data_IF_703982674036
#
_entry.id   IF_703982674036
#
_cell.length_a   1.000
_cell.length_b   1.000
_cell.length_c   1.000
_cell.angle_alpha   90.00
_cell.angle_beta   90.00
_cell.angle_gamma   90.00
#
_symmetry.space_group_name_H-M   'P 1'
#
loop_
_entity.id
_entity.type
_entity.pdbx_description
1 polymer ?
#
# COMPACT_ATOMS: atom_id res chain seq x y z
N UNK A 1 3.16 4.18 22.89
CA UNK A 1 2.41 4.77 22.01
C UNK A 1 0.78 4.91 22.19
N UNK A 2 0.17 5.89 22.77
CA UNK A 2 -1.23 5.75 22.17
C UNK A 2 -2.16 6.14 21.26
N UNK A 3 -3.04 5.70 20.83
CA UNK A 3 -3.52 6.49 20.01
C UNK A 3 -4.68 7.64 20.22
N UNK A 4 -4.56 8.65 18.94
CA UNK A 4 -5.44 10.04 19.96
C UNK A 4 -6.81 9.61 20.07
N UNK A 5 -7.40 9.07 19.38
CA UNK A 5 -8.53 8.67 19.45
C UNK A 5 -9.30 6.81 19.28
N UNK A 6 -9.66 6.28 20.14
CA UNK A 6 -10.22 4.91 19.36
C UNK A 6 -10.80 5.35 18.30
N UNK A 7 -10.35 4.68 17.12
CA UNK A 7 -11.06 4.72 15.36
C UNK A 7 -11.61 3.53 15.55
N UNK A 8 -11.67 2.26 16.07
CA UNK A 8 -12.40 1.53 16.07
C UNK A 8 -14.11 1.84 16.55
N UNK A 9 -13.78 2.58 18.04
CA UNK A 9 -15.13 2.60 18.71
C UNK A 9 -15.53 3.72 18.23
N UNK A 10 -15.33 4.52 17.63
CA UNK A 10 -16.17 5.58 16.95
C UNK A 10 -17.08 5.47 16.19
N UNK A 11 -18.04 5.55 16.49
CA UNK A 11 -19.26 5.12 15.05
C UNK A 11 -18.97 5.54 13.71
N UNK A 12 -18.67 7.15 13.63
CA UNK A 12 -18.73 7.47 12.58
C UNK A 12 -17.31 7.06 11.72
N UNK A 13 -16.19 7.03 12.67
CA UNK A 13 -15.28 6.44 11.94
C UNK A 13 -15.46 5.19 11.62
N UNK A 14 -16.23 4.31 12.35
CA UNK A 14 -16.27 2.79 11.73
C UNK A 14 -17.50 2.93 10.59
N UNK A 15 -18.20 3.30 10.25
CA UNK A 15 -18.96 4.04 8.92
C UNK A 15 -17.77 4.12 7.96
N UNK A 16 -16.92 5.34 7.45
CA UNK A 16 -15.99 5.93 6.95
C UNK A 16 -15.20 4.78 6.39
N UNK A 17 -14.55 4.11 7.64
CA UNK A 17 -13.64 2.56 7.35
C UNK A 17 -14.43 1.71 7.08
N UNK A 18 -15.91 1.45 6.99
CA UNK A 18 -16.13 0.45 6.20
C UNK A 18 -16.27 0.38 4.38
N UNK A 19 -16.77 2.05 4.35
CA UNK A 19 -16.17 2.33 3.14
C UNK A 19 -15.04 2.59 2.18
N UNK A 20 -13.90 2.99 3.09
CA UNK A 20 -12.51 2.75 2.81
C UNK A 20 -12.61 1.00 2.22
N UNK A 21 -12.97 0.12 3.35
CA UNK A 21 -12.13 -1.12 3.27
C UNK A 21 -13.60 -2.02 2.35
N UNK A 22 -14.36 -1.36 2.34
CA UNK A 22 -15.34 -1.97 0.67
C UNK A 22 -14.29 -1.45 -0.53
N UNK A 23 -13.84 -0.31 -0.72
CA UNK A 23 -12.94 0.37 -1.67
C UNK A 23 -11.72 -0.80 -2.15
N UNK A 24 -11.36 -0.73 -0.65
CA UNK A 24 -9.98 -1.66 -0.48
C UNK A 24 -9.98 -3.32 -1.69
N UNK A 25 -11.49 -3.84 -1.00
CA UNK A 25 -11.87 -5.17 -1.13
C UNK A 25 -11.81 -5.03 -2.82
N UNK A 26 -12.44 -4.01 -3.43
CA UNK A 26 -12.46 -3.90 -5.12
C UNK A 26 -11.30 -4.15 -5.54
N UNK A 27 -9.92 -3.52 -4.72
CA UNK A 27 -8.82 -3.92 -5.27
C UNK A 27 -8.33 -5.00 -5.08
N UNK A 28 -8.47 -5.96 -3.96
CA UNK A 28 -7.79 -7.02 -3.32
C UNK A 28 -8.81 -8.24 -4.21
N UNK A 29 -10.08 -7.90 -5.18
CA UNK A 29 -10.73 -9.33 -5.72
C UNK A 29 -10.37 -8.97 -7.11
N UNK A 30 -9.69 -8.35 -7.45
CA UNK A 30 -9.07 -7.33 -8.95
C UNK A 30 -7.94 -8.76 -9.51
N UNK A 31 -7.77 -8.11 -10.68
CA UNK A 31 -7.04 -8.95 -11.63
C UNK A 31 -5.44 -8.94 -11.06
N UNK A 32 -4.80 -7.92 -10.08
CA UNK A 32 -4.09 -7.33 -10.00
C UNK A 32 -3.52 -8.42 -8.91
N UNK A 33 -1.63 -8.65 -9.45
CA UNK A 33 -1.14 -10.01 -8.87
C UNK A 33 -1.46 -9.34 -6.79
N UNK A 34 -1.18 -10.31 -6.23
CA UNK A 34 -1.34 -10.18 -4.55
C UNK A 34 0.07 -9.55 -4.06
N UNK A 35 0.74 -10.30 -4.68
CA UNK A 35 2.30 -10.10 -4.06
C UNK A 35 2.37 -8.77 -4.25
N UNK A 36 2.12 -8.21 -5.85
CA UNK A 36 1.94 -6.55 -5.98
C UNK A 36 1.56 -5.93 -5.15
N UNK A 37 0.68 -6.07 -5.27
CA UNK A 37 -0.92 -5.49 -4.29
C UNK A 37 0.14 -5.69 -2.49
N UNK A 38 0.72 -5.79 -1.99
CA UNK A 38 1.32 -6.08 -0.78
C UNK A 38 2.38 -5.80 -0.73
N UNK A 39 3.46 -5.23 -2.00
CA UNK A 39 4.58 -4.76 -2.18
C UNK A 39 4.10 -2.74 -1.98
N UNK A 40 3.32 -2.88 -2.95
CA UNK A 40 2.42 -1.33 -2.88
C UNK A 40 2.09 -0.82 -1.37
N UNK A 41 1.44 -1.47 -0.92
CA UNK A 41 0.77 -0.88 0.11
C UNK A 41 2.21 -0.63 1.70
N UNK A 42 3.01 -1.75 1.39
CA UNK A 42 4.49 -1.31 2.16
C UNK A 42 4.97 0.05 1.71
N UNK A 43 5.34 -0.11 0.37
CA UNK A 43 6.11 0.91 0.15
C UNK A 43 5.26 2.35 0.26
N UNK A 44 4.22 2.46 -0.01
CA UNK A 44 3.41 3.58 0.06
C UNK A 44 3.38 4.08 1.38
N UNK A 45 3.32 3.05 2.24
CA UNK A 45 2.99 2.91 3.57
C UNK A 45 4.96 3.52 4.39
N UNK A 46 5.93 2.72 4.05
CA UNK A 46 7.20 3.12 4.07
C UNK A 46 7.01 5.12 4.10
N UNK A 47 6.99 5.17 2.69
CA UNK A 47 6.86 6.53 2.67
C UNK A 47 6.08 8.01 3.13
N UNK A 48 5.36 7.02 3.54
CA UNK A 48 4.51 7.82 4.65
C UNK A 48 4.47 8.06 6.19
N UNK A 49 5.50 7.30 6.40
CA UNK A 49 5.62 6.62 7.75
C UNK A 49 4.60 6.20 8.91
N UNK A 50 3.93 5.58 8.10
CA UNK A 50 2.51 4.54 8.33
C UNK A 50 3.25 3.21 9.40
N UNK A 51 3.68 3.79 10.13
CA UNK A 51 4.11 2.83 11.34
C UNK A 51 3.37 1.20 11.36
N UNK A 52 2.23 1.22 11.52
CA UNK A 52 0.89 0.02 11.69
C UNK A 52 0.39 -0.36 10.76
N UNK A 53 0.51 0.08 9.04
CA UNK A 53 0.20 -0.10 7.65
C UNK A 53 1.05 -1.24 7.76
N UNK A 54 2.90 -0.36 7.96
CA UNK A 54 3.90 -1.24 7.14
C UNK A 54 3.85 -2.72 8.11
N UNK A 55 3.40 -2.00 9.85
CA UNK A 55 3.41 -3.47 10.13
C UNK A 55 2.04 -4.87 10.17
N UNK A 56 1.14 -4.57 9.46
CA UNK A 56 0.02 -5.33 8.75
C UNK A 56 0.64 -5.67 7.37
N UNK A 57 1.08 -5.11 6.48
CA UNK A 57 1.12 -5.45 5.20
C UNK A 57 2.35 -6.55 5.20
N UNK A 58 3.51 -5.96 5.73
CA UNK A 58 4.15 -6.91 6.08
C UNK A 58 4.29 -8.33 6.57
N UNK A 59 3.18 -8.38 7.60
CA UNK A 59 2.75 -9.68 8.01
C UNK A 59 2.16 -10.14 7.38
N UNK A 60 1.00 -9.65 6.93
CA UNK A 60 0.41 -9.94 6.27
C UNK A 60 0.77 -10.79 4.62
N UNK A 61 1.36 -10.43 4.24
CA UNK A 61 2.88 -10.93 2.69
C UNK A 61 3.56 -11.87 3.19
N UNK A 62 4.23 -11.81 4.64
CA UNK A 62 4.75 -12.70 4.75
C UNK A 62 4.10 -14.11 4.92
N UNK A 63 2.79 -14.00 5.72
CA UNK A 63 1.84 -14.80 6.20
C UNK A 63 1.55 -15.88 4.22
N UNK A 64 1.47 -14.90 3.67
CA UNK A 64 0.89 -15.15 2.05
C UNK A 64 2.26 -15.97 1.35
N UNK A 65 3.26 -15.99 2.01
CA UNK A 65 4.51 -16.84 1.32
C UNK A 65 5.08 -15.75 1.01
N UNK A 66 5.40 -14.23 1.01
CA UNK A 66 6.88 -13.09 0.73
C UNK A 66 7.79 -13.89 1.49
N UNK A 67 9.10 -13.11 0.88
CA UNK A 67 10.35 -14.01 0.89
C UNK A 67 10.79 -12.72 2.13
N UNK A 68 11.50 -12.48 3.37
CA UNK A 68 11.97 -12.20 3.88
C UNK A 68 12.92 -11.05 3.73
N UNK A 69 13.85 -11.95 2.79
CA UNK A 69 14.82 -10.81 1.34
C UNK A 69 14.09 -9.39 0.70
N UNK A 70 13.04 -9.78 0.33
CA UNK A 70 11.88 -8.79 -0.68
C UNK A 70 11.45 -7.96 0.26
N UNK A 71 10.85 -8.24 1.52
CA UNK A 71 10.28 -8.15 2.29
C UNK A 71 11.24 -6.82 3.03
N UNK A 72 12.46 -6.87 3.60
CA UNK A 72 13.51 -5.99 3.53
C UNK A 72 13.75 -5.14 2.50
N UNK A 73 14.40 -5.81 1.69
CA UNK A 73 14.64 -4.88 0.25
C UNK A 73 13.57 -4.00 -0.60
N UNK A 74 12.58 -4.39 -0.31
CA UNK A 74 10.95 -3.01 -0.74
C UNK A 74 11.50 -1.78 -0.63
N UNK A 75 12.32 -1.02 0.27
CA UNK A 75 12.82 0.31 0.72
C UNK A 75 13.61 0.95 -0.28
N UNK A 76 14.08 -0.48 -0.87
CA UNK A 76 15.49 -0.03 -1.91
C UNK A 76 15.45 -0.88 -3.16
N UNK A 77 14.43 -1.08 -3.46
CA UNK A 77 13.64 -1.67 -4.49
C UNK A 77 14.62 -1.43 -5.74
N UNK A 78 15.33 -0.22 -6.16
CA UNK A 78 15.39 0.08 -7.61
C UNK A 78 17.42 -0.68 -7.70
N UNK A 79 17.66 -1.28 -6.78
CA UNK A 79 19.00 -1.57 -6.85
C UNK A 79 18.95 -3.53 -6.17
N UNK A 80 17.72 -3.72 -5.76
CA UNK A 80 17.33 -5.04 -5.60
C UNK A 80 16.99 -5.73 -7.02
N UNK A 81 17.61 -6.92 -7.00
CA UNK A 81 17.55 -7.81 -8.06
C UNK A 81 16.43 -8.88 -8.23
N UNK A 82 15.83 -9.24 -6.82
CA UNK A 82 14.82 -10.10 -6.47
C UNK A 82 13.30 -9.45 -7.04
N UNK A 83 13.17 -8.19 -7.42
CA UNK A 83 11.52 -7.81 -8.19
C UNK A 83 11.96 -8.08 -9.45
N UNK A 84 10.78 -8.31 -10.28
CA UNK A 84 10.13 -8.42 -11.68
C UNK A 84 10.21 -6.98 -12.19
N UNK A 85 10.28 -6.66 -13.50
CA UNK A 85 9.96 -5.89 -14.25
C UNK A 85 8.81 -4.83 -14.12
N UNK A 86 7.52 -5.82 -13.77
CA UNK A 86 6.25 -5.36 -13.82
C UNK A 86 6.16 -4.75 -12.02
N UNK A 87 6.68 -5.84 -10.91
CA UNK A 87 7.02 -5.07 -10.04
C UNK A 87 7.59 -3.52 -9.65
N UNK A 88 8.14 -3.45 -10.14
CA UNK A 88 9.24 -2.05 -10.24
C UNK A 88 8.46 -1.49 -10.94
N UNK A 89 7.86 -1.49 -12.14
CA UNK A 89 7.25 -0.49 -12.14
C UNK A 89 6.14 -0.18 -11.54
N UNK A 90 5.55 -0.99 -10.98
CA UNK A 90 4.05 -0.64 -9.60
C UNK A 90 5.02 -0.01 -8.38
N UNK A 91 6.26 -0.01 -8.16
CA UNK A 91 6.77 0.07 -7.33
C UNK A 91 7.14 1.93 -7.74
N UNK A 92 7.40 2.18 -9.11
CA UNK A 92 8.00 3.19 -9.15
C UNK A 92 6.74 4.26 -9.58
N UNK A 93 5.34 3.59 -9.86
CA UNK A 93 4.10 4.53 -9.82
C UNK A 93 3.93 4.74 -8.16
N UNK A 94 3.97 3.76 -7.67
CA UNK A 94 3.33 4.09 -6.30
C UNK A 94 4.15 5.01 -5.64
N UNK A 95 5.95 5.19 -5.93
CA UNK A 95 6.64 6.24 -5.24
C UNK A 95 6.09 7.87 -5.80
N UNK A 96 5.98 7.37 -6.98
CA UNK A 96 5.69 8.90 -7.42
C UNK A 96 3.74 9.40 -7.37
N UNK A 97 3.07 8.35 -7.27
CA UNK A 97 1.77 8.64 -6.50
C UNK A 97 1.62 9.16 -5.13
N UNK A 98 2.39 8.54 -4.62
CA UNK A 98 2.38 8.65 -2.45
C UNK A 98 3.09 10.18 -2.45
N UNK A 99 3.94 10.45 -3.65
CA UNK A 99 4.75 11.80 -3.19
C UNK A 99 4.30 13.08 -4.08
N UNK A 100 2.82 12.92 -4.58
CA UNK A 100 2.00 13.91 -5.29
C UNK A 100 2.38 15.34 -4.70
N UNK A 101 2.39 15.38 -3.48
CA UNK A 101 2.47 17.05 -2.64
C UNK A 101 4.06 17.45 -3.11
N UNK A 102 4.95 16.49 -2.84
CA UNK A 102 6.27 17.19 -3.01
C UNK A 102 6.93 16.89 -4.27
N UNK A 103 6.71 16.14 -5.17
CA UNK A 103 6.82 15.29 -6.62
C UNK A 103 6.57 16.83 -7.24
N UNK A 104 7.66 17.62 -7.39
CA UNK A 104 7.82 18.71 -8.37
C UNK A 104 7.23 18.66 -9.69
N UNK A 105 6.36 17.80 -10.08
CA UNK A 105 6.06 17.22 -11.52
C UNK A 105 4.39 16.11 -11.54
N UNK A 106 4.33 15.56 -10.03
CA UNK A 106 3.25 14.75 -10.20
C UNK A 106 3.92 13.15 -10.73
N UNK A 107 3.24 12.72 -11.12
CA UNK A 107 3.41 11.19 -11.94
C UNK A 107 3.61 11.35 -13.49
N UNK A 108 4.78 11.41 -13.76
CA UNK A 108 5.46 11.43 -14.88
C UNK A 108 5.33 10.14 -16.19
N UNK A 109 4.92 10.50 -17.15
CA UNK A 109 4.59 9.79 -18.29
C UNK A 109 5.04 8.40 -18.76
N UNK A 110 6.59 8.85 -18.18
CA UNK A 110 7.30 7.49 -18.44
C UNK A 110 7.09 6.68 -16.97
N UNK A 111 7.07 6.70 -16.46
CA UNK A 111 6.46 5.95 -15.21
C UNK A 111 4.64 5.00 -15.40
N UNK A 112 4.20 6.03 -16.08
CA UNK A 112 2.84 5.21 -16.64
C UNK A 112 3.04 4.66 -17.42
N UNK A 113 3.81 4.77 -18.55
CA UNK A 113 4.12 3.96 -19.81
C UNK A 113 5.11 2.71 -19.66
N UNK A 114 5.62 2.80 -18.66
CA UNK A 114 6.22 1.63 -18.15
C UNK A 114 5.58 0.70 -17.76
N UNK A 115 4.35 1.33 -15.95
CA UNK A 115 3.26 0.37 -16.09
C UNK A 115 2.57 -0.27 -16.75
N UNK A 116 1.89 0.70 -17.89
CA UNK A 116 1.27 -0.07 -19.20
C UNK A 116 1.90 -1.01 -19.96
N UNK A 117 3.10 -1.24 -19.40
CA UNK A 117 3.65 -2.61 -20.54
C UNK A 117 3.13 -3.98 -20.44
N UNK A 118 2.90 -4.16 -18.42
CA UNK A 118 3.02 -5.19 -17.50
C UNK A 118 1.66 -5.02 -17.09
N UNK A 119 0.61 -4.46 -17.24
CA UNK A 119 -0.57 -4.07 -16.76
C UNK A 119 -1.28 -3.85 -17.54
N UNK A 120 -2.80 -4.49 -18.04
CA UNK A 120 -4.27 -4.30 -18.48
C UNK A 120 -5.08 -2.99 -17.90
N UNK A 121 -5.63 -2.49 -18.55
CA UNK A 121 -6.46 -1.30 -18.50
C UNK A 121 -7.33 -1.75 -16.67
N UNK A 122 -7.82 -3.09 -16.28
CA UNK A 122 -8.28 -3.05 -15.01
C UNK A 122 -7.05 -3.28 -14.46
N UNK A 123 -6.17 -3.72 -14.29
CA UNK A 123 -5.27 -3.91 -13.31
C UNK A 123 -4.43 -2.38 -12.98
N UNK A 124 -4.05 -1.53 -14.56
CA UNK A 124 -3.94 -0.71 -14.06
C UNK A 124 -4.87 0.64 -13.06
N UNK A 125 -6.25 0.32 -13.70
CA UNK A 125 -7.10 0.78 -12.83
C UNK A 125 -7.00 0.14 -10.87
N UNK A 126 -6.85 -0.92 -11.22
CA UNK A 126 -7.05 -1.41 -9.42
C UNK A 126 -5.48 -1.22 -9.23
N UNK A 127 -4.27 -1.28 -9.93
CA UNK A 127 -3.18 -0.02 -8.98
C UNK A 127 -3.27 1.11 -8.62
N UNK A 128 -3.67 1.95 -9.30
CA UNK A 128 -3.98 3.25 -9.18
C UNK A 128 -4.89 3.37 -8.29
N UNK A 129 -6.14 3.02 -7.82
CA UNK A 129 -7.06 2.63 -6.75
C UNK A 129 -6.38 2.55 -5.43
N UNK A 130 -5.21 1.29 -5.55
CA UNK A 130 -4.66 0.32 -4.75
C UNK A 130 -3.88 1.90 -4.02
N UNK A 131 -3.12 2.87 -4.61
CA UNK A 131 -2.17 3.74 -4.45
C UNK A 131 -2.84 4.46 -3.26
N UNK A 132 -3.99 5.26 -4.34
CA UNK A 132 -5.26 5.90 -3.32
C UNK A 132 -5.83 5.45 -2.43
N UNK A 133 -5.91 4.44 -2.44
CA UNK A 133 -6.61 3.51 -0.93
C UNK A 133 -5.56 3.23 0.48
N UNK A 134 -4.69 2.62 -0.14
CA UNK A 134 -3.62 2.86 0.86
C UNK A 134 -3.09 4.26 1.49
N UNK A 135 -3.38 5.14 0.80
CA UNK A 135 -2.29 6.67 0.55
C UNK A 135 -3.44 7.14 1.95
N UNK A 136 -4.94 7.01 2.00
CA UNK A 136 -6.10 7.21 2.29
C UNK A 136 -5.85 6.43 4.09
N UNK A 137 -5.64 5.10 4.54
CA UNK A 137 -5.33 4.50 5.60
C UNK A 137 -3.97 4.72 6.22
N UNK A 138 -3.20 5.15 5.34
CA UNK A 138 -1.64 5.89 5.92
C UNK A 138 -2.19 7.27 6.54
N UNK A 139 -3.09 8.20 6.04
CA UNK A 139 -3.41 9.82 6.62
C UNK A 139 -3.80 9.29 7.52
N UNK A 140 -5.39 8.58 7.88
CA UNK A 140 -5.77 7.51 8.76
C UNK A 140 -5.11 7.80 10.32
N UNK A 141 -4.19 6.62 9.86
CA UNK A 141 -3.12 6.03 11.12
C UNK A 141 -1.99 6.96 11.31
N UNK A 142 -1.60 7.61 10.57
CA UNK A 142 -0.09 8.33 10.91
C UNK A 142 -1.08 9.95 12.16
N UNK A 143 -1.96 10.20 11.64
CA UNK A 143 -3.10 11.61 12.10
C UNK A 143 -3.14 11.03 13.57
N UNK A 144 -3.86 9.83 13.48
CA UNK A 144 -3.92 9.27 15.06
C UNK A 144 -3.57 8.91 15.84
N UNK A 145 -1.80 8.76 15.27
CA UNK A 145 -0.85 8.39 15.77
C UNK A 145 -1.11 6.56 16.64
N UNK A 146 -1.94 5.68 15.22
CA UNK A 146 -2.49 4.29 15.63
C UNK A 146 -0.69 3.55 16.17
N UNK A 147 -0.90 2.83 17.08
CA UNK A 147 0.47 1.78 16.98
C UNK A 147 0.86 0.55 16.76
N UNK A 148 1.78 0.74 16.12
CA UNK A 148 2.26 -0.21 15.22
C UNK A 148 2.53 -1.53 16.72
N UNK A 149 2.90 -2.92 15.68
CA UNK A 149 3.52 -3.89 16.26
C UNK A 149 2.91 -4.88 16.74
N UNK A 150 2.13 -4.63 17.44
CA UNK A 150 0.39 -5.86 17.86
C UNK A 150 -0.14 -6.33 16.64
N UNK A 151 -0.33 -6.20 15.50
CA UNK A 151 -1.28 -6.97 14.47
C UNK A 151 -0.97 -8.08 14.30
N UNK A 152 -1.67 -9.05 13.53
CA UNK A 152 -1.84 -10.68 13.88
C UNK A 152 -2.49 -10.71 12.10
N UNK A 153 -1.63 -11.23 11.51
CA UNK A 153 -2.41 -11.73 10.54
C UNK A 153 -3.91 -12.08 10.11
N UNK A 154 -4.83 -11.86 9.21
CA UNK A 154 -6.27 -11.70 9.42
C UNK A 154 -6.96 -11.49 10.67
N UNK A 155 -6.42 -10.89 11.28
CA UNK A 155 -7.36 -9.82 12.28
C UNK A 155 -8.21 -8.87 11.98
N UNK A 156 -8.53 -8.38 11.01
CA UNK A 156 -9.56 -7.58 10.09
C UNK A 156 -9.96 -8.46 9.15
N UNK A 157 -10.33 -9.72 8.83
CA UNK A 157 -11.37 -10.35 8.22
C UNK A 157 -9.79 -10.85 6.76
#
# INVERSE_FOLDING_TARGET
MEARLDFFANPLAAKVLRHINSAGRAVTDSGLPHATQELVKIRASQINGCGFCTDMHTKDAAAAGETAVRLHLVAAWREATVFTEAERAALELTEQGTRIADAAGGVGDEAWAEAAKHYDEDQLAALISLIAVINAYNRINVINRQPAGGYRPGQFG
#
